data_IF_782261289753
#
_entry.id   IF_782261289753
#
_cell.length_a   1.000
_cell.length_b   1.000
_cell.length_c   1.000
_cell.angle_alpha   90.00
_cell.angle_beta   90.00
_cell.angle_gamma   90.00
#
_symmetry.space_group_name_H-M   'P 1'
#
loop_
_entity.id
_entity.type
_entity.pdbx_description
1 polymer ?
#
# COMPACT_ATOMS: atom_id res chain seq x y z
N UNK A 1 -6.32 -17.42 4.70
CA UNK A 1 -5.42 -17.65 5.69
C UNK A 1 -4.26 -17.44 5.20
N UNK A 2 -3.43 -16.53 6.61
CA UNK A 2 -2.34 -15.56 5.97
C UNK A 2 -1.15 -17.11 5.59
N UNK A 3 0.08 -16.95 4.30
CA UNK A 3 1.27 -17.46 3.83
C UNK A 3 2.45 -16.79 4.39
N UNK A 4 2.25 -15.94 4.88
CA UNK A 4 3.38 -15.13 5.13
C UNK A 4 4.28 -14.91 4.30
N UNK A 5 4.21 -14.92 3.06
CA UNK A 5 4.95 -15.26 2.08
C UNK A 5 4.87 -13.56 1.10
N UNK A 6 5.42 -13.23 0.52
CA UNK A 6 5.07 -11.74 -0.36
C UNK A 6 5.05 -10.72 0.07
N UNK A 7 6.09 -10.18 1.03
CA UNK A 7 5.38 -8.69 1.48
C UNK A 7 5.64 -7.99 1.04
N UNK A 8 4.91 -6.83 1.04
CA UNK A 8 4.69 -5.04 1.07
C UNK A 8 3.95 -4.69 1.44
N UNK A 9 4.44 -3.32 2.14
CA UNK A 9 4.12 -2.21 2.92
C UNK A 9 3.09 -1.26 2.49
N UNK A 10 1.82 -1.02 2.10
CA UNK A 10 1.48 0.49 1.57
C UNK A 10 1.96 1.34 2.45
N UNK A 11 2.62 2.76 1.70
CA UNK A 11 3.08 3.42 2.60
C UNK A 11 2.46 4.97 1.86
N UNK A 12 2.54 6.19 2.51
CA UNK A 12 2.57 7.19 1.99
C UNK A 12 3.41 8.00 1.54
N UNK A 13 4.30 8.60 0.38
CA UNK A 13 5.13 8.82 -0.09
C UNK A 13 5.31 10.11 -0.93
N UNK A 14 6.28 10.94 -0.45
CA UNK A 14 6.51 12.48 -0.52
C UNK A 14 7.38 12.53 -1.25
N UNK A 15 7.85 14.01 -2.62
CA UNK A 15 9.32 14.58 -2.34
C UNK A 15 10.21 14.47 -1.14
N UNK A 16 11.26 13.54 -1.61
CA UNK A 16 12.44 13.75 -0.48
C UNK A 16 12.85 15.44 0.34
N UNK A 17 12.40 16.00 -0.75
CA UNK A 17 12.82 17.88 -0.39
C UNK A 17 11.77 18.62 -0.05
N UNK A 18 10.66 17.55 0.47
CA UNK A 18 9.64 18.06 1.68
C UNK A 18 9.85 18.40 2.57
N UNK A 19 9.90 19.80 3.64
CA UNK A 19 10.43 19.83 4.83
C UNK A 19 9.35 19.28 5.83
N UNK A 20 9.22 18.08 5.71
CA UNK A 20 8.26 17.11 6.77
C UNK A 20 8.80 15.77 7.08
N UNK A 21 8.59 15.30 8.30
CA UNK A 21 9.24 13.81 8.91
C UNK A 21 7.97 13.07 9.17
N UNK A 22 7.21 13.55 8.97
CA UNK A 22 5.82 13.20 9.64
C UNK A 22 4.38 13.32 8.85
N UNK A 23 3.23 12.86 8.72
CA UNK A 23 2.39 13.12 7.63
C UNK A 23 1.84 14.62 8.47
N UNK A 24 1.25 14.42 9.63
CA UNK A 24 1.00 15.70 10.65
C UNK A 24 1.97 16.88 10.03
N UNK A 25 3.07 16.79 10.00
CA UNK A 25 4.04 17.62 9.16
C UNK A 25 3.55 18.20 8.25
N UNK A 26 3.94 17.46 7.22
CA UNK A 26 3.43 17.98 5.78
C UNK A 26 2.08 18.55 5.64
N UNK A 27 0.51 17.87 6.60
CA UNK A 27 -0.47 18.29 6.00
C UNK A 27 -0.43 19.81 6.80
N UNK A 28 0.38 20.17 7.81
CA UNK A 28 0.28 21.48 8.41
C UNK A 28 1.03 22.64 7.43
N UNK A 29 2.21 22.25 6.86
CA UNK A 29 3.27 22.41 6.19
C UNK A 29 2.35 23.22 4.32
N UNK A 30 1.54 21.75 4.26
CA UNK A 30 0.91 22.40 3.19
C UNK A 30 -0.48 23.31 3.34
N UNK A 31 -1.12 23.54 4.03
CA UNK A 31 -2.21 24.34 4.74
C UNK A 31 -1.28 25.85 5.24
N UNK A 32 -0.02 26.02 5.65
CA UNK A 32 0.89 26.49 5.74
C UNK A 32 0.57 27.75 4.51
N UNK A 33 1.37 26.66 3.18
CA UNK A 33 1.61 27.08 1.62
C UNK A 33 0.24 27.51 1.32
N UNK A 34 -0.57 27.48 1.82
CA UNK A 34 -2.16 27.81 0.98
C UNK A 34 -3.17 26.38 -0.17
N UNK A 35 -2.09 25.54 0.20
CA UNK A 35 -2.99 24.53 -0.61
C UNK A 35 -4.23 24.35 -0.10
N UNK A 36 -4.94 24.06 -1.54
CA UNK A 36 -6.14 24.37 -1.21
C UNK A 36 -6.93 22.66 -1.41
N UNK A 37 -6.28 22.00 -2.27
CA UNK A 37 -7.15 20.45 -2.49
C UNK A 37 -5.44 19.68 -2.04
N UNK A 38 -5.63 18.04 -1.24
CA UNK A 38 -4.62 17.78 -1.21
C UNK A 38 -4.34 16.81 -2.31
N UNK A 39 -3.58 16.61 -3.63
CA UNK A 39 -3.37 15.66 -4.57
C UNK A 39 -3.23 14.56 -4.13
N UNK A 40 -3.53 13.18 -4.11
CA UNK A 40 -3.16 11.63 -4.10
C UNK A 40 -3.24 10.97 -5.06
N UNK A 41 -2.13 10.29 -5.55
CA UNK A 41 -2.20 9.42 -6.59
C UNK A 41 -1.95 8.13 -6.17
N UNK A 42 -2.46 7.21 -7.10
CA UNK A 42 -2.56 6.19 -6.34
C UNK A 42 -2.66 4.79 -7.71
N UNK A 43 -2.11 3.91 -7.52
CA UNK A 43 -2.72 2.75 -8.19
C UNK A 43 -4.10 1.82 -7.08
N UNK A 44 -4.10 2.42 -6.08
CA UNK A 44 -4.82 2.01 -5.00
C UNK A 44 -6.02 2.66 -4.37
N UNK A 45 -6.85 3.40 -5.68
CA UNK A 45 -7.55 4.96 -5.11
C UNK A 45 -8.60 4.23 -4.30
N UNK A 46 -9.63 3.31 -3.69
CA UNK A 46 -9.91 3.11 -2.99
C UNK A 46 -9.40 3.20 -1.48
N UNK A 47 -8.34 2.61 -1.42
CA UNK A 47 -6.97 2.68 -0.25
C UNK A 47 -6.60 4.24 -0.51
N UNK A 48 -6.62 4.53 -0.64
CA UNK A 48 -6.19 6.01 -0.69
C UNK A 48 -7.48 7.27 -0.20
N UNK A 49 -8.62 6.73 -0.78
CA UNK A 49 -9.37 7.53 0.03
C UNK A 49 -9.74 7.70 1.36
N UNK A 50 -9.80 6.00 1.43
CA UNK A 50 -9.58 5.67 2.93
C UNK A 50 -8.71 6.13 3.33
N UNK A 51 -7.64 6.29 3.84
CA UNK A 51 -6.36 6.96 4.15
C UNK A 51 -6.54 8.26 4.28
N UNK A 52 -6.79 9.09 3.03
CA UNK A 52 -7.29 10.29 3.04
C UNK A 52 -8.76 10.89 4.52
N UNK A 53 -9.28 10.09 4.16
CA UNK A 53 -10.57 10.21 5.32
C UNK A 53 -10.25 9.98 6.64
N UNK A 54 -9.29 8.83 7.04
CA UNK A 54 -8.70 8.62 8.10
C UNK A 54 -7.84 9.64 8.89
N UNK A 55 -7.05 9.76 7.56
CA UNK A 55 -5.96 11.57 8.72
C UNK A 55 -7.01 12.80 7.79
N UNK A 56 -7.83 13.06 8.35
CA UNK A 56 -8.69 14.19 8.10
C UNK A 56 -8.36 14.63 6.91
N UNK A 57 -7.73 14.54 5.72
CA UNK A 57 -7.72 15.25 4.86
C UNK A 57 -8.81 16.78 4.37
N UNK A 58 -8.39 18.04 4.77
CA UNK A 58 -9.58 18.79 4.69
C UNK A 58 -10.20 18.83 2.99
N UNK A 59 -9.78 19.24 1.89
CA UNK A 59 -10.06 18.44 0.91
C UNK A 59 -9.01 18.03 0.38
N UNK A 60 -9.11 16.70 -0.42
CA UNK A 60 -8.47 16.04 -1.53
C UNK A 60 -8.90 15.35 -2.69
N UNK A 61 -8.07 15.01 -3.75
CA UNK A 61 -8.49 14.78 -4.88
C UNK A 61 -7.71 13.24 -4.83
N UNK A 62 -8.54 11.88 -5.02
CA UNK A 62 -7.68 10.66 -5.45
C UNK A 62 -7.81 10.96 -7.02
N UNK A 63 -6.42 10.92 -7.44
CA UNK A 63 -5.85 10.63 -9.25
C UNK A 63 -5.54 9.07 -9.40
N UNK A 64 -6.23 8.29 -9.96
CA UNK A 64 -5.92 6.93 -10.02
C UNK A 64 -4.92 6.77 -11.65
N UNK A 65 -3.88 6.14 -11.17
CA UNK A 65 -2.81 6.32 -11.97
C UNK A 65 -2.24 4.29 -12.17
N UNK A 66 -1.47 4.42 -13.42
CA UNK A 66 -0.84 2.90 -13.76
C UNK A 66 0.68 3.17 -14.00
N UNK A 67 0.94 2.70 -13.61
CA UNK A 67 2.82 2.40 -13.48
C UNK A 67 3.09 3.87 -13.42
N UNK A 68 4.70 3.87 -13.50
CA UNK A 68 5.54 4.92 -13.09
C UNK A 68 5.09 5.75 -12.54
N UNK A 69 4.31 5.76 -11.08
CA UNK A 69 4.04 6.57 -10.12
C UNK A 69 4.79 7.45 -9.21
N UNK A 70 6.31 7.32 -9.31
CA UNK A 70 6.96 8.17 -8.56
C UNK A 70 6.88 9.52 -9.32
N UNK A 71 6.80 9.22 -10.88
CA UNK A 71 6.62 10.59 -11.65
C UNK A 71 5.57 11.83 -11.20
N UNK A 72 4.38 11.29 -10.20
CA UNK A 72 3.71 12.35 -9.81
C UNK A 72 4.01 13.16 -8.89
N UNK A 73 5.09 12.64 -8.30
CA UNK A 73 5.57 13.91 -6.85
C UNK A 73 6.29 14.43 -7.14
N UNK A 74 6.72 15.37 -6.57
CA UNK A 74 5.86 17.06 -6.78
C UNK A 74 4.84 17.33 -7.49
N UNK A 75 4.97 17.36 -8.51
CA UNK A 75 4.29 18.12 -9.84
C UNK A 75 2.93 17.82 -9.83
N UNK A 76 2.38 16.71 -10.16
CA UNK A 76 0.93 16.09 -10.43
C UNK A 76 0.02 15.41 -9.08
N UNK A 77 0.90 15.12 -7.95
CA UNK A 77 0.40 15.00 -6.96
C UNK A 77 1.45 15.51 -5.61
N UNK A 78 0.75 15.57 -4.32
CA UNK A 78 1.24 16.14 -3.45
C UNK A 78 1.71 14.92 -2.70
N UNK A 79 1.00 13.93 -2.33
CA UNK A 79 0.94 12.71 -1.79
C UNK A 79 1.15 11.31 -2.97
N UNK A 80 1.71 10.34 -2.83
CA UNK A 80 1.86 9.46 -3.30
C UNK A 80 1.08 7.83 -2.67
N UNK A 81 0.20 7.00 -3.13
CA UNK A 81 -0.05 6.18 -1.97
C UNK A 81 0.65 4.51 -2.64
N UNK A 82 1.40 3.81 -2.36
CA UNK A 82 1.90 2.63 -3.18
C UNK A 82 2.75 1.55 -2.17
N UNK A 83 2.88 0.40 -2.96
CA UNK A 83 3.59 -0.44 -2.47
C UNK A 83 4.72 -0.14 -2.16
N UNK A 84 6.00 -0.46 -1.03
CA UNK A 84 6.95 -0.74 -1.42
C UNK A 84 7.30 -1.36 -0.60
N UNK A 85 8.29 -1.96 -1.08
CA UNK A 85 9.03 -3.40 -0.79
C UNK A 85 10.71 -3.23 0.01
N UNK A 86 11.80 -2.43 -0.81
CA UNK A 86 12.96 -2.31 0.04
C UNK A 86 13.36 -0.93 -0.33
N UNK A 87 12.02 0.45 -0.91
CA UNK A 87 12.74 1.49 -1.00
C UNK A 87 13.32 1.88 -1.43
N UNK A 88 14.09 1.14 -2.56
CA UNK A 88 15.23 1.77 -3.35
C UNK A 88 14.69 2.83 -4.61
N UNK A 89 13.50 1.98 -5.50
CA UNK A 89 12.79 2.74 -6.42
C UNK A 89 12.73 3.78 -5.80
N UNK A 90 12.05 4.54 -4.50
CA UNK A 90 11.60 5.20 -3.90
C UNK A 90 12.97 6.56 -3.77
N UNK A 91 13.84 6.12 -3.23
CA UNK A 91 15.30 6.66 -3.47
C UNK A 91 15.82 7.38 -4.55
N UNK A 92 16.00 6.39 -5.78
CA UNK A 92 16.12 6.34 -7.22
C UNK A 92 15.53 7.64 -7.63
N UNK A 93 13.98 8.08 -6.79
CA UNK A 93 12.95 8.85 -7.88
C UNK A 93 13.04 10.31 -6.96
N UNK A 94 13.86 10.56 -5.63
CA UNK A 94 14.19 11.33 -4.52
C UNK A 94 12.34 11.23 -3.90
N UNK A 95 12.12 10.62 -3.36
CA UNK A 95 11.28 10.15 -3.07
C UNK A 95 10.89 9.97 -1.59
N UNK A 96 9.78 9.69 -0.41
CA UNK A 96 10.97 9.38 1.35
C UNK A 96 9.06 9.01 1.53
N UNK A 97 9.38 7.65 2.59
CA UNK A 97 8.30 7.02 3.08
C UNK A 97 7.91 8.45 4.39
N UNK A 98 6.52 8.78 4.07
CA UNK A 98 6.69 9.83 5.24
C UNK A 98 5.78 8.74 6.70
N UNK A 99 5.09 7.87 5.64
CA UNK A 99 3.98 6.58 6.71
C UNK A 99 3.51 5.82 6.06
N UNK A 100 3.96 4.71 6.99
CA UNK A 100 3.49 2.99 6.48
C UNK A 100 2.74 2.95 7.26
N UNK A 101 1.26 2.44 6.87
CA UNK A 101 0.08 2.09 7.22
C UNK A 101 0.01 0.89 7.29
N UNK A 102 -0.43 0.26 6.12
CA UNK A 102 -0.55 -1.14 5.80
C UNK A 102 0.88 -2.12 5.44
N UNK A 103 0.97 -3.73 6.53
CA UNK A 103 2.02 -4.52 6.02
C UNK A 103 0.68 -5.35 5.34
N UNK A 104 1.30 -5.73 3.68
CA UNK A 104 0.24 -7.06 3.72
C UNK A 104 1.03 -8.37 3.03
N UNK A 105 0.63 -9.23 3.31
CA UNK A 105 1.02 -10.57 2.74
C UNK A 105 0.24 -11.22 2.16
N UNK A 106 1.01 -12.66 1.28
CA UNK A 106 -0.02 -13.60 0.63
C UNK A 106 -1.07 -14.52 0.99
N UNK A 107 -2.54 -14.10 1.05
CA UNK A 107 -3.29 -14.82 1.43
C UNK A 107 -4.36 -15.74 0.86
N UNK A 108 -4.19 -17.00 1.02
CA UNK A 108 -5.50 -17.53 0.69
C UNK A 108 -6.82 -17.35 0.80
N UNK A 109 -7.53 -16.53 0.01
CA UNK A 109 -9.10 -16.33 0.56
C UNK A 109 -9.76 -17.48 -0.18
N UNK A 110 -10.90 -18.18 0.44
CA UNK A 110 -12.14 -19.19 -0.29
C UNK A 110 -13.77 -17.91 0.26
N UNK A 111 -14.37 -18.39 -0.98
CA UNK A 111 -15.76 -18.08 -0.25
C UNK A 111 -16.24 -18.47 1.13
N UNK A 112 -17.17 -17.37 1.57
CA UNK A 112 -17.53 -18.26 2.69
C UNK A 112 -19.31 -19.17 2.21
N UNK A 113 -19.16 -19.61 1.12
CA UNK A 113 -20.45 -20.21 0.57
C UNK A 113 -19.83 -21.43 0.80
N UNK A 114 -20.85 -22.43 1.12
CA UNK A 114 -20.32 -24.01 1.07
C UNK A 114 -20.04 -24.45 -0.04
N UNK A 115 -18.90 -24.71 -0.45
CA UNK A 115 -18.98 -25.56 -2.08
C UNK A 115 -19.69 -26.72 -2.17
N UNK A 116 -20.51 -27.06 -3.48
CA UNK A 116 -20.74 -28.01 -3.99
C UNK A 116 -19.89 -29.44 -3.51
N UNK A 117 -20.73 -30.58 -3.18
CA UNK A 117 -19.95 -31.79 -2.25
C UNK A 117 -18.69 -32.63 -3.13
N UNK A 118 -18.98 -32.29 -4.90
CA UNK A 118 -17.65 -32.56 -5.71
C UNK A 118 -16.35 -32.03 -5.48
N UNK A 119 -16.59 -30.35 -4.92
CA UNK A 119 -15.89 -29.57 -4.52
C UNK A 119 -15.14 -29.18 -3.58
N UNK A 120 -16.07 -29.82 -2.15
CA UNK A 120 -15.30 -29.61 -0.97
C UNK A 120 -14.35 -30.02 -0.71
N UNK A 121 -13.90 -31.83 -1.44
CA UNK A 121 -13.05 -32.24 -0.93
C UNK A 121 -12.01 -31.94 -1.34
N UNK A 122 -11.62 -31.20 -2.82
CA UNK A 122 -10.32 -30.79 -3.67
C UNK A 122 -10.00 -28.96 -2.62
N UNK A 123 -11.17 -29.05 -1.72
CA UNK A 123 -10.79 -26.96 -1.59
C UNK A 123 -10.15 -27.51 0.05
N UNK A 124 -10.58 -28.47 0.05
CA UNK A 124 -9.54 -29.01 2.09
C UNK A 124 -8.50 -29.20 1.89
N UNK A 125 -8.25 -30.49 0.33
CA UNK A 125 -6.71 -30.91 0.32
C UNK A 125 -6.32 -29.73 -0.09
N UNK A 126 -6.32 -28.49 -0.55
CA UNK A 126 -5.90 -27.22 -1.25
C UNK A 126 -5.46 -26.65 0.49
N UNK A 127 -6.21 -26.21 0.87
CA UNK A 127 -5.96 -25.73 1.87
C UNK A 127 -5.21 -26.24 2.78
N UNK A 128 -4.93 -27.36 3.20
CA UNK A 128 -4.32 -28.25 3.87
C UNK A 128 -2.66 -28.08 3.27
N UNK A 129 -2.53 -28.03 2.06
CA UNK A 129 -1.12 -28.29 1.42
C UNK A 129 -1.02 -26.95 1.88
N UNK A 130 -1.22 -25.74 1.16
CA UNK A 130 -0.95 -24.64 1.07
C UNK A 130 -0.62 -24.05 2.90
N UNK A 131 -1.32 -24.89 3.81
CA UNK A 131 -0.71 -25.05 5.36
C UNK A 131 0.48 -24.84 5.53
N UNK A 132 0.59 -26.13 5.71
CA UNK A 132 2.01 -27.00 5.40
C UNK A 132 2.79 -26.61 4.79
N UNK A 133 3.14 -25.64 3.48
CA UNK A 133 4.01 -25.20 2.74
C UNK A 133 4.30 -23.69 3.76
N UNK A 134 3.26 -23.44 4.23
CA UNK A 134 3.17 -22.33 5.09
C UNK A 134 4.20 -21.64 6.04
N UNK A 135 3.84 -23.41 7.07
CA UNK A 135 4.31 -23.44 8.14
C UNK A 135 5.78 -23.94 8.01
N UNK A 136 6.57 -24.08 7.11
CA UNK A 136 7.97 -24.22 6.79
C UNK A 136 8.69 -22.61 6.75
N UNK A 137 9.64 -22.71 7.28
CA UNK A 137 10.55 -21.37 7.72
C UNK A 137 11.31 -21.33 5.96
N UNK A 138 11.40 -19.62 5.69
CA UNK A 138 11.59 -19.56 4.18
C UNK A 138 13.16 -20.55 4.25
N UNK A 139 13.39 -20.94 2.94
CA UNK A 139 14.01 -21.42 2.56
C UNK A 139 15.71 -20.24 2.56
N UNK A 140 16.83 -20.58 2.88
CA UNK A 140 17.51 -19.25 3.73
C UNK A 140 18.51 -19.11 1.94
N UNK A 141 17.67 -17.80 0.94
CA UNK A 141 17.70 -17.52 -0.18
C UNK A 141 19.14 -17.72 -0.63
N UNK A 142 19.02 -18.19 -1.87
CA UNK A 142 20.38 -18.24 -2.57
C UNK A 142 20.58 -16.97 -3.26
#
# INVERSE_FOLDING_TARGET
>A
MDLGGGQFDLSAVVSEDLPAASLTEAVELWRSQGLKTIRVASEFPAIADHYARQNHFWRYQVIPISGASEGFVPEDADLLIEGVQTGRTLAENRLKTIDRFLRSTTCLIASKRQPPPAKAELLSQLIERFRRASSSPPAAGR
#
